data_IF_920300645081
#
_entry.id   IF_920300645081
#
_cell.length_a   1.000
_cell.length_b   1.000
_cell.length_c   1.000
_cell.angle_alpha   90.00
_cell.angle_beta   90.00
_cell.angle_gamma   90.00
#
_symmetry.space_group_name_H-M   'P 1'
#
loop_
_entity.id
_entity.type
_entity.pdbx_description
1 polymer ?
#
# COMPACT_ATOMS: atom_id res chain seq x y z
N UNK A 1 0.07 21.70 -6.11
CA UNK A 1 -0.27 22.19 -4.74
C UNK A 1 0.90 22.43 -3.77
N UNK A 2 2.43 22.30 -5.04
CA UNK A 2 3.57 22.83 -4.29
C UNK A 2 3.85 22.19 -2.92
N UNK A 3 3.12 20.93 -2.50
CA UNK A 3 3.55 20.02 -1.31
C UNK A 3 4.10 18.95 -2.26
N UNK A 4 4.99 18.53 -1.08
CA UNK A 4 5.22 16.64 -1.79
C UNK A 4 4.58 15.56 -0.94
N UNK A 5 4.33 14.32 -1.20
CA UNK A 5 3.88 13.34 -0.63
C UNK A 5 4.62 12.73 -0.92
N UNK A 6 4.86 11.35 0.35
CA UNK A 6 5.34 10.29 0.09
C UNK A 6 4.66 9.14 0.52
N UNK A 7 4.56 8.01 0.21
CA UNK A 7 4.05 6.94 0.95
C UNK A 7 5.15 5.50 1.10
N UNK A 8 5.34 5.39 2.04
CA UNK A 8 6.63 4.45 2.98
C UNK A 8 6.23 3.34 3.38
N UNK A 9 6.98 2.26 3.59
CA UNK A 9 6.92 0.91 4.14
C UNK A 9 7.10 0.87 5.79
N UNK A 10 6.42 0.68 6.36
CA UNK A 10 6.75 0.39 7.89
C UNK A 10 6.46 -0.62 8.67
N UNK A 11 7.24 -1.14 9.18
CA UNK A 11 7.06 -2.34 10.30
C UNK A 11 6.16 -1.66 11.52
N UNK A 12 5.11 -2.47 11.88
CA UNK A 12 4.39 -2.19 12.89
C UNK A 12 4.70 -3.10 14.09
N UNK A 13 4.62 -4.14 13.40
CA UNK A 13 5.05 -5.75 14.90
C UNK A 13 5.70 -6.91 13.77
N UNK A 14 6.20 -7.61 14.76
CA UNK A 14 6.43 -8.48 13.39
C UNK A 14 6.62 -9.91 13.55
N UNK A 15 5.27 -10.01 14.75
CA UNK A 15 4.25 -11.16 14.47
C UNK A 15 3.18 -10.59 14.86
N UNK A 16 2.07 -10.77 14.27
CA UNK A 16 0.52 -10.29 14.24
C UNK A 16 -0.29 -10.86 14.93
N UNK A 17 0.34 -12.17 15.13
CA UNK A 17 -0.80 -13.29 15.93
C UNK A 17 -0.79 -14.16 14.83
N UNK A 18 0.12 -14.58 14.38
CA UNK A 18 -0.12 -15.53 12.88
C UNK A 18 1.05 -15.80 12.90
N UNK A 19 2.16 -15.81 13.36
CA UNK A 19 3.54 -15.85 12.87
C UNK A 19 4.06 -14.82 11.81
N UNK A 20 3.40 -14.15 11.37
CA UNK A 20 3.67 -12.94 10.56
C UNK A 20 3.63 -11.65 10.73
N UNK A 21 4.66 -10.75 9.89
CA UNK A 21 4.59 -9.61 10.09
C UNK A 21 3.90 -8.73 9.53
N UNK A 22 3.76 -7.67 10.47
CA UNK A 22 2.46 -6.44 10.26
C UNK A 22 3.55 -5.47 9.53
N UNK A 23 3.44 -5.18 8.28
CA UNK A 23 4.38 -4.25 7.71
C UNK A 23 3.32 -3.04 6.82
N UNK A 24 3.05 -2.38 7.00
CA UNK A 24 2.22 -1.17 6.79
C UNK A 24 2.60 -0.43 5.53
N UNK A 25 1.80 0.74 4.85
CA UNK A 25 2.10 1.60 4.55
C UNK A 25 1.89 3.07 5.21
N UNK A 26 2.88 3.86 5.16
CA UNK A 26 2.80 4.93 6.14
C UNK A 26 2.59 6.23 4.84
N UNK A 27 1.99 7.24 5.40
CA UNK A 27 2.32 8.74 4.63
C UNK A 27 3.04 9.39 5.38
N UNK A 28 3.76 10.29 4.58
CA UNK A 28 3.93 11.74 5.67
C UNK A 28 4.07 12.98 3.48
N UNK A 29 4.27 14.04 4.44
CA UNK A 29 4.07 15.29 3.91
C UNK A 29 4.93 16.14 4.11
N UNK A 30 5.59 16.95 2.97
CA UNK A 30 6.50 18.22 3.41
C UNK A 30 6.28 19.43 2.31
N UNK A 31 6.76 20.51 2.45
CA UNK A 31 6.48 21.83 2.25
C UNK A 31 7.63 22.04 0.90
N UNK A 32 8.96 21.38 1.65
CA UNK A 32 10.12 21.74 0.87
C UNK A 32 10.83 20.52 0.82
N UNK A 33 10.56 19.50 0.65
CA UNK A 33 11.08 17.85 0.49
C UNK A 33 11.74 17.58 1.36
N UNK A 34 12.29 18.62 2.13
CA UNK A 34 13.67 18.09 3.22
C UNK A 34 13.05 17.97 4.86
N UNK A 35 11.78 18.71 5.32
CA UNK A 35 11.44 18.38 6.72
C UNK A 35 10.44 17.45 6.32
N UNK A 36 9.93 16.49 6.39
CA UNK A 36 8.97 15.86 6.35
C UNK A 36 7.87 15.92 7.90
N UNK A 37 6.38 16.14 7.76
CA UNK A 37 5.69 15.44 8.92
C UNK A 37 4.89 13.85 8.28
N UNK A 38 4.88 12.98 9.61
CA UNK A 38 4.32 11.55 9.39
C UNK A 38 3.20 11.87 10.00
N UNK A 39 2.28 11.18 8.47
CA UNK A 39 0.77 11.11 8.90
C UNK A 39 0.07 9.94 9.09
N UNK A 40 0.77 9.23 9.32
CA UNK A 40 0.62 7.96 10.16
C UNK A 40 0.38 7.20 8.78
N UNK A 41 -0.70 5.84 9.14
CA UNK A 41 -1.22 5.05 8.26
C UNK A 41 -1.73 5.65 7.21
N UNK A 42 -1.29 4.96 6.00
CA UNK A 42 -1.96 5.46 4.79
C UNK A 42 -3.34 4.61 4.36
N UNK A 43 -2.81 3.63 4.33
CA UNK A 43 -3.89 2.24 3.94
C UNK A 43 -3.69 1.34 4.59
N UNK A 44 -5.65 0.79 4.87
CA UNK A 44 -6.18 0.06 5.84
C UNK A 44 -5.35 -1.06 5.74
N UNK A 45 -5.25 -1.83 6.81
CA UNK A 45 -4.21 -3.40 6.44
C UNK A 45 -5.89 -4.21 6.98
N UNK A 46 -5.40 -5.52 6.70
CA UNK A 46 -6.67 -6.66 7.56
C UNK A 46 -5.58 -8.09 7.40
N UNK A 47 -5.48 -8.55 8.93
CA UNK A 47 -4.76 -9.79 9.37
C UNK A 47 -5.11 -11.20 8.39
N UNK A 48 -4.18 -11.57 7.76
CA UNK A 48 -4.32 -12.99 7.13
C UNK A 48 -5.12 -12.51 5.51
N UNK A 49 -5.39 -11.08 5.44
CA UNK A 49 -5.45 -10.88 4.11
C UNK A 49 -4.74 -10.13 3.53
N UNK A 50 -4.46 -9.18 3.66
CA UNK A 50 -3.51 -7.99 3.56
C UNK A 50 -2.78 -7.10 4.59
N UNK A 51 -1.33 -7.57 5.35
CA UNK A 51 -0.92 -7.56 6.30
C UNK A 51 0.83 -6.93 6.18
N UNK A 52 1.32 -7.38 4.68
CA UNK A 52 3.02 -7.55 4.66
C UNK A 52 2.57 -6.63 3.22
N UNK A 53 2.70 -5.63 3.17
CA UNK A 53 2.76 -4.10 2.30
C UNK A 53 3.86 -4.24 1.72
N UNK A 54 4.41 -3.64 0.60
CA UNK A 54 5.94 -3.19 0.10
C UNK A 54 5.58 -2.15 -1.18
N UNK A 55 6.63 -1.59 -1.62
CA UNK A 55 6.77 -1.19 -2.96
C UNK A 55 5.60 0.00 -3.03
N UNK A 56 5.03 0.76 -2.17
CA UNK A 56 3.83 1.28 -2.68
C UNK A 56 4.46 2.45 -4.08
N UNK A 57 3.27 2.54 -5.29
CA UNK A 57 3.15 3.72 -6.34
C UNK A 57 2.30 4.06 -6.73
N UNK A 58 2.26 5.36 -6.29
CA UNK A 58 0.90 6.32 -6.43
C UNK A 58 0.85 7.01 -7.95
N UNK A 59 -0.35 7.07 -8.89
CA UNK A 59 -0.73 7.93 -10.02
C UNK A 59 -1.83 8.59 -9.79
N UNK A 60 -2.09 9.28 -10.32
CA UNK A 60 -2.91 10.25 -10.46
C UNK A 60 -3.93 9.57 -11.97
N UNK A 61 -4.98 9.70 -11.76
CA UNK A 61 -6.14 9.23 -13.18
C UNK A 61 -6.21 10.64 -13.48
N UNK A 62 -6.95 10.54 -14.60
CA UNK A 62 -7.21 11.66 -15.58
C UNK A 62 -9.02 12.50 -14.93
N UNK A 63 -9.60 11.35 -14.31
CA UNK A 63 -10.80 12.24 -13.44
C UNK A 63 -10.42 12.81 -12.35
N UNK A 64 -8.83 13.26 -11.71
CA UNK A 64 -8.51 13.79 -10.66
C UNK A 64 -8.32 12.58 -9.14
N UNK A 65 -8.87 11.69 -9.61
CA UNK A 65 -8.84 10.49 -8.15
C UNK A 65 -7.30 9.59 -8.72
N UNK A 66 -6.75 9.14 -7.30
CA UNK A 66 -5.72 8.25 -7.51
C UNK A 66 -5.69 7.09 -7.16
N UNK A 67 -5.01 6.21 -8.07
CA UNK A 67 -4.65 4.85 -7.93
C UNK A 67 -3.40 4.60 -6.69
N UNK A 68 -3.33 3.45 -5.97
CA UNK A 68 -1.78 2.73 -5.42
C UNK A 68 -2.16 1.33 -5.72
N UNK A 69 -0.61 1.40 -6.26
CA UNK A 69 -0.33 -0.18 -6.12
C UNK A 69 0.82 -0.60 -5.26
N UNK A 70 0.61 -1.30 -4.72
CA UNK A 70 1.88 -2.22 -3.88
C UNK A 70 2.05 -3.66 -3.86
N UNK A 71 2.85 -4.29 -3.72
CA UNK A 71 3.57 -5.81 -2.94
C UNK A 71 2.69 -5.71 -1.70
N UNK A 72 1.70 -7.19 -1.47
CA UNK A 72 1.14 -7.63 -0.58
C UNK A 72 1.19 -8.81 -0.36
N UNK A 73 0.87 -9.07 0.90
CA UNK A 73 0.68 -11.31 1.03
C UNK A 73 -0.30 -10.93 2.38
N UNK A 74 -1.07 -12.18 2.81
CA UNK A 74 -1.59 -12.90 3.47
C UNK A 74 -1.06 -13.00 5.05
N UNK A 75 0.02 -13.63 4.74
CA UNK A 75 1.13 -14.14 5.91
C UNK A 75 0.68 -15.43 6.71
N UNK A 76 -0.41 -16.17 4.99
CA UNK A 76 -0.76 -17.75 5.44
C UNK A 76 0.05 -18.66 4.74
N UNK A 77 1.34 -18.17 4.50
CA UNK A 77 2.23 -19.16 3.04
C UNK A 77 2.44 -18.99 1.88
N UNK A 78 1.28 -17.72 1.53
CA UNK A 78 0.68 -17.16 0.21
C UNK A 78 2.29 -16.55 -0.53
N UNK A 79 2.54 -16.33 -1.72
CA UNK A 79 3.55 -15.48 -2.25
C UNK A 79 3.05 -13.70 -2.65
N UNK A 80 3.95 -13.26 -2.21
CA UNK A 80 3.37 -11.92 -3.19
C UNK A 80 2.63 -11.53 -4.26
N UNK A 81 1.66 -10.50 -3.87
CA UNK A 81 0.73 -10.09 -5.51
C UNK A 81 0.56 -8.65 -5.14
N UNK A 82 0.29 -8.25 -6.23
CA UNK A 82 0.38 -6.68 -6.46
C UNK A 82 -1.07 -6.47 -6.44
N UNK A 83 -1.53 -5.96 -5.29
CA UNK A 83 -2.70 -4.73 -4.68
C UNK A 83 -3.04 -3.45 -5.47
N UNK A 84 -4.27 -3.16 -5.05
CA UNK A 84 -4.25 -1.90 -5.59
C UNK A 84 -5.30 -0.89 -4.32
N UNK A 85 -5.30 0.25 -4.35
CA UNK A 85 -6.10 0.94 -3.13
C UNK A 85 -6.60 2.29 -4.05
N UNK A 86 -7.29 2.85 -3.67
CA UNK A 86 -7.93 4.24 -4.59
C UNK A 86 -8.37 5.00 -3.56
N UNK A 87 -8.13 6.34 -4.29
CA UNK A 87 -8.36 7.77 -3.20
C UNK A 87 -9.21 8.79 -4.35
N UNK A 88 -9.81 9.55 -3.66
CA UNK A 88 -9.93 11.01 -4.22
C UNK A 88 -9.23 12.52 -3.61
N UNK A 89 -8.65 12.03 -2.89
CA UNK A 89 -7.56 13.18 -2.26
C UNK A 89 -6.49 12.61 -2.20
N UNK A 90 -5.23 11.65 -2.01
CA UNK A 90 -4.55 11.19 -1.65
C UNK A 90 -3.75 10.99 -0.67
N UNK A 91 -5.26 11.22 0.34
CA UNK A 91 -4.67 11.24 1.84
C UNK A 91 -5.69 10.11 2.50
N UNK A 92 -6.82 10.05 2.12
CA UNK A 92 -8.25 9.09 2.40
C UNK A 92 -7.80 7.88 1.11
N UNK A 93 -7.52 6.56 2.06
CA UNK A 93 -7.62 5.57 1.08
C UNK A 93 -8.20 3.88 1.15
N UNK A 94 -9.20 3.60 -0.29
CA UNK A 94 -9.68 2.55 0.39
C UNK A 94 -9.08 1.06 -0.48
N UNK A 95 -8.72 0.04 0.16
CA UNK A 95 -8.48 -1.52 -0.74
C UNK A 95 -9.12 -1.42 -1.78
N UNK A 96 -8.93 -1.87 -2.79
CA UNK A 96 -9.27 -2.64 -3.65
C UNK A 96 -8.57 -3.59 -4.85
N UNK A 97 -8.20 -5.04 -3.89
CA UNK A 97 -7.22 -5.40 -4.28
C UNK A 97 -8.25 -6.22 -5.35
N UNK A 98 -8.98 -6.58 -5.80
CA UNK A 98 -9.89 -7.01 -7.07
C UNK A 98 -9.81 -6.64 -8.04
N UNK A 99 -8.86 -4.59 -8.43
CA UNK A 99 -9.00 -3.81 -9.17
C UNK A 99 -7.61 -3.73 -9.57
N UNK A 100 -6.54 -4.64 -9.02
CA UNK A 100 -5.34 -4.40 -9.66
C UNK A 100 -5.09 -4.79 -11.05
N UNK A 101 -5.81 -5.28 -11.22
CA UNK A 101 -5.53 -5.74 -13.14
C UNK A 101 -4.50 -6.22 -13.42
N UNK A 102 -3.89 -7.03 -12.54
CA UNK A 102 -2.72 -7.81 -12.54
C UNK A 102 -2.55 -8.81 -11.87
N UNK A 103 -2.81 -10.06 -12.60
CA UNK A 103 -2.69 -11.59 -11.46
C UNK A 103 -1.43 -12.26 -11.99
N UNK A 104 -1.49 -13.87 -11.37
CA UNK A 104 -0.34 -14.56 -11.71
C UNK A 104 -0.87 -15.46 -12.98
N UNK A 105 -0.40 -15.91 -14.02
CA UNK A 105 -0.73 -16.60 -14.95
C UNK A 105 -1.42 -18.18 -14.12
N UNK A 106 -2.21 -18.74 -14.96
CA UNK A 106 -2.72 -19.86 -14.81
C UNK A 106 -1.95 -21.07 -14.59
N UNK A 107 -0.61 -20.96 -15.86
CA UNK A 107 0.81 -22.32 -15.66
C UNK A 107 2.05 -21.08 -16.08
N UNK A 108 2.77 -21.67 -16.03
CA UNK A 108 4.66 -20.54 -15.98
C UNK A 108 5.20 -20.22 -14.55
N UNK A 109 5.74 -19.64 -14.46
CA UNK A 109 6.59 -19.13 -13.64
C UNK A 109 6.09 -17.51 -12.79
N UNK A 110 4.93 -17.11 -13.43
CA UNK A 110 4.34 -16.19 -12.74
C UNK A 110 3.13 -15.93 -12.14
#
# INVERSE_FOLDING_TARGET
DGHYSMWYGSTLNWDAGNGEMLHVIKAASSADGHHWHRDGLAIPFEIGIAQAFSRPTVGRHPDGSYGMWFSYRSGLGETYRIGYATSQDAMTWRLALDQAGITVSAEGWD
#
